data_IF_203596159057
#
_entry.id   IF_203596159057
#
_cell.length_a   1.000
_cell.length_b   1.000
_cell.length_c   1.000
_cell.angle_alpha   90.00
_cell.angle_beta   90.00
_cell.angle_gamma   90.00
#
_symmetry.space_group_name_H-M   'P 1'
#
loop_
_entity.id
_entity.type
_entity.pdbx_description
1 polymer ?
#
# COMPACT_ATOMS: atom_id res chain seq x y z
N UNK A 1 -13.91 14.26 -0.44
CA UNK A 1 -13.42 13.63 0.36
C UNK A 1 -12.32 12.65 -0.21
N UNK A 2 -11.51 12.39 0.44
CA UNK A 2 -10.34 11.19 0.21
C UNK A 2 -11.16 9.85 0.21
N UNK A 3 -10.77 9.11 -0.68
CA UNK A 3 -11.57 7.69 -1.03
C UNK A 3 -10.67 6.80 -0.35
N UNK A 4 -10.90 5.33 0.39
CA UNK A 4 -10.25 4.70 1.07
C UNK A 4 -8.68 4.14 -0.20
N UNK A 5 -9.15 3.70 -1.08
CA UNK A 5 -8.62 3.27 -2.21
C UNK A 5 -7.75 4.24 -3.08
N UNK A 6 -7.83 5.95 -2.86
CA UNK A 6 -6.36 6.74 -3.00
C UNK A 6 -5.48 6.59 -2.19
N UNK A 7 -5.19 5.99 -0.94
CA UNK A 7 -4.21 5.13 -0.26
C UNK A 7 -4.38 3.71 0.16
N UNK A 8 -4.25 2.79 -1.12
CA UNK A 8 -5.05 1.33 -0.72
C UNK A 8 -4.22 0.93 0.26
N UNK A 9 -2.89 0.80 0.63
CA UNK A 9 -1.84 0.53 1.05
C UNK A 9 -1.49 0.68 2.87
N UNK A 10 -1.68 2.47 2.80
CA UNK A 10 -2.07 3.00 4.07
C UNK A 10 -3.48 2.48 4.51
N UNK A 11 -4.70 2.64 3.90
CA UNK A 11 -6.12 2.03 4.30
C UNK A 11 -6.25 0.87 4.85
N UNK A 12 -5.42 -0.19 4.35
CA UNK A 12 -5.37 -1.60 4.77
C UNK A 12 -4.58 -1.24 5.94
N UNK A 13 -3.53 -0.81 6.06
CA UNK A 13 -2.94 -1.28 7.21
C UNK A 13 -2.98 -0.32 8.12
N UNK A 14 -4.04 0.62 8.08
CA UNK A 14 -4.60 1.49 8.95
C UNK A 14 -5.63 0.74 9.51
N UNK A 15 -6.54 -0.15 8.82
CA UNK A 15 -7.92 -1.00 9.13
C UNK A 15 -8.05 -2.52 9.72
N UNK A 16 -8.56 -3.30 8.51
CA UNK A 16 -8.07 -4.79 8.19
C UNK A 16 -7.45 -5.40 8.43
N UNK A 17 -6.09 -4.83 7.87
CA UNK A 17 -4.48 -5.48 8.08
C UNK A 17 -3.54 -4.58 9.17
N UNK A 18 -4.02 -4.14 10.14
CA UNK A 18 -3.25 -2.89 11.01
C UNK A 18 -2.71 -4.49 11.98
N UNK A 19 -2.96 -5.50 12.04
CA UNK A 19 -1.72 -6.45 12.87
C UNK A 19 -0.54 -6.88 12.01
N UNK A 20 -0.57 -6.63 10.86
CA UNK A 20 0.75 -6.77 9.81
C UNK A 20 1.22 -5.47 9.97
N UNK A 21 0.71 -3.90 10.06
CA UNK A 21 1.20 -2.84 9.93
C UNK A 21 2.50 -2.27 10.89
N UNK A 22 3.88 -2.68 10.47
CA UNK A 22 5.15 -2.04 11.22
C UNK A 22 5.02 -0.29 10.90
N UNK A 23 5.47 0.05 12.31
CA UNK A 23 5.42 1.69 11.95
C UNK A 23 4.53 2.30 12.75
N UNK A 24 4.26 3.90 12.67
CA UNK A 24 3.54 4.30 13.77
C UNK A 24 2.22 5.11 12.35
N UNK A 25 1.51 5.91 13.56
CA UNK A 25 0.38 6.63 13.35
C UNK A 25 0.86 7.86 11.79
N UNK A 26 1.74 8.03 11.36
CA UNK A 26 2.62 8.76 10.07
C UNK A 26 2.51 8.19 9.22
N UNK A 27 3.74 6.56 9.08
CA UNK A 27 3.98 6.01 7.98
C UNK A 27 3.90 4.68 8.96
N UNK A 28 3.16 3.11 7.97
CA UNK A 28 3.24 2.18 7.76
C UNK A 28 3.51 1.46 6.73
N UNK A 29 3.94 0.48 7.25
CA UNK A 29 4.49 -1.36 6.01
C UNK A 29 4.48 -2.27 6.40
N UNK A 30 4.15 -3.17 5.66
CA UNK A 30 4.07 -4.59 5.65
C UNK A 30 5.34 -5.30 6.13
N UNK A 31 5.37 -6.35 6.94
CA UNK A 31 6.78 -7.03 6.78
C UNK A 31 7.07 -7.51 5.55
N UNK A 32 8.45 -7.13 5.13
CA UNK A 32 8.98 -7.78 3.87
C UNK A 32 8.78 -9.03 3.31
N UNK A 33 8.98 -10.10 4.33
CA UNK A 33 7.96 -11.30 4.38
C UNK A 33 6.96 -11.74 3.70
N UNK A 34 5.84 -10.56 3.34
CA UNK A 34 4.85 -10.48 3.00
C UNK A 34 4.55 -9.83 1.64
N UNK A 35 5.10 -8.88 1.92
CA UNK A 35 4.67 -8.27 1.13
C UNK A 35 5.87 -6.31 0.72
N UNK A 36 6.42 -6.13 -0.04
CA UNK A 36 7.36 -4.37 -0.10
C UNK A 36 6.71 -3.54 -0.20
N UNK A 37 5.06 -3.41 0.55
CA UNK A 37 4.55 -2.33 0.26
C UNK A 37 4.96 -1.51 1.75
N UNK A 38 4.79 -0.10 1.63
CA UNK A 38 4.96 0.82 2.84
C UNK A 38 4.03 1.95 1.95
N UNK A 39 3.23 3.17 3.01
CA UNK A 39 2.71 4.10 2.78
C UNK A 39 2.74 5.09 3.52
N UNK A 40 2.45 6.06 4.12
CA UNK A 40 2.46 7.46 4.93
C UNK A 40 0.75 7.77 4.87
N UNK A 41 0.43 8.24 5.95
CA UNK A 41 -0.86 9.29 6.13
C UNK A 41 -1.08 10.28 5.47
N UNK A 42 -0.52 11.02 5.26
CA UNK A 42 -0.38 12.03 4.48
C UNK A 42 1.04 12.59 3.70
N UNK A 43 1.39 13.83 3.17
CA UNK A 43 2.70 14.07 2.56
C UNK A 43 3.05 15.21 3.42
N UNK A 44 2.71 15.50 4.12
CA UNK A 44 3.52 16.13 4.95
C UNK A 44 4.62 15.93 5.73
N UNK A 45 5.91 17.00 5.94
CA UNK A 45 7.28 16.62 6.53
C UNK A 45 7.27 15.47 7.76
N UNK A 46 6.32 15.42 8.34
CA UNK A 46 6.36 14.81 9.54
C UNK A 46 6.30 12.90 8.96
N UNK A 47 4.82 13.17 8.36
CA UNK A 47 4.97 11.66 7.53
C UNK A 47 6.04 11.31 6.57
N UNK A 48 6.85 11.92 5.86
CA UNK A 48 7.88 11.79 4.89
C UNK A 48 8.79 11.46 5.82
N UNK A 49 9.33 12.23 7.05
CA UNK A 49 10.16 11.57 7.69
C UNK A 49 9.96 10.07 8.47
N UNK A 50 9.02 10.11 8.89
CA UNK A 50 8.61 8.79 9.43
C UNK A 50 8.71 7.33 8.90
N UNK A 51 8.24 8.00 7.44
CA UNK A 51 8.86 7.03 6.23
C UNK A 51 10.00 6.40 6.36
N UNK A 52 10.95 7.54 5.96
CA UNK A 52 12.29 7.84 5.61
C UNK A 52 12.94 6.25 6.68
N UNK A 53 12.69 6.86 8.54
CA UNK A 53 12.97 5.95 9.68
C UNK A 53 12.36 4.84 9.15
N UNK A 54 11.39 4.11 8.63
CA UNK A 54 10.84 2.87 8.39
C UNK A 54 11.23 1.68 7.20
N UNK A 55 12.04 2.38 6.74
CA UNK A 55 13.15 1.73 5.18
C UNK A 55 14.27 1.47 5.78
N UNK A 56 15.02 0.95 5.90
CA UNK A 56 16.45 0.53 6.47
C UNK A 56 17.09 0.67 5.46
N UNK A 57 18.40 1.35 5.43
CA UNK A 57 19.57 0.84 4.25
C UNK A 57 19.73 -0.03 3.41
N UNK A 58 19.02 -0.44 2.18
CA UNK A 58 19.88 -0.85 0.96
C UNK A 58 18.14 -2.19 0.95
N UNK A 59 16.70 -1.46 2.04
CA UNK A 59 15.73 -2.23 1.69
C UNK A 59 14.79 -1.01 0.82
N UNK A 60 14.00 -1.99 -0.17
CA UNK A 60 13.15 -0.90 -1.02
C UNK A 60 11.98 -1.55 -0.56
N UNK A 61 10.71 -0.41 -1.09
CA UNK A 61 9.44 -0.59 -0.99
C UNK A 61 8.43 -0.04 -2.04
N UNK A 62 7.43 -0.54 -2.34
CA UNK A 62 6.46 0.36 -3.28
C UNK A 62 5.39 0.88 -2.61
N UNK A 63 5.30 2.55 -3.14
CA UNK A 63 4.16 2.82 -2.84
C UNK A 63 3.04 3.07 -3.73
N UNK A 64 2.28 2.91 -2.91
CA UNK A 64 0.51 3.31 -3.95
C UNK A 64 -0.21 4.41 -3.47
N UNK A 65 -0.15 5.64 -4.51
CA UNK A 65 -1.62 6.38 -4.23
C UNK A 65 -1.86 6.54 -5.17
N UNK A 66 -3.24 7.75 -5.42
CA UNK A 66 -3.59 9.25 -6.56
C UNK A 66 -2.68 9.79 -6.93
N UNK A 67 -2.09 10.27 -6.13
CA UNK A 67 -1.51 11.52 -6.12
C UNK A 67 -0.29 10.83 -6.16
N UNK A 68 0.06 11.87 -6.99
CA UNK A 68 1.88 12.19 -7.02
C UNK A 68 2.72 11.57 -6.12
N UNK A 69 3.87 10.64 -5.82
CA UNK A 69 4.58 10.18 -4.75
C UNK A 69 5.41 11.46 -4.41
N UNK A 70 5.19 12.22 -3.13
CA UNK A 70 6.32 12.36 -2.23
C UNK A 70 7.46 11.94 -1.60
N UNK A 71 8.28 11.99 -1.90
CA UNK A 71 9.16 11.29 -1.25
C UNK A 71 10.27 12.26 -0.20
N UNK A 72 10.43 11.37 0.79
CA UNK A 72 11.57 12.11 2.25
C UNK A 72 12.87 12.32 1.23
N UNK A 73 14.05 13.13 1.48
CA UNK A 73 15.20 13.28 0.94
C UNK A 73 16.28 12.33 0.75
N UNK A 74 15.94 11.29 1.81
CA UNK A 74 16.50 9.82 2.22
C UNK A 74 15.94 9.03 1.63
N UNK A 75 15.35 9.07 0.45
CA UNK A 75 14.73 8.20 -0.20
C UNK A 75 14.84 8.14 -1.63
N UNK A 76 14.84 7.81 -2.65
CA UNK A 76 15.32 7.97 -4.19
C UNK A 76 14.26 6.66 -4.77
N UNK A 77 13.46 7.81 -5.62
CA UNK A 77 12.49 6.40 -7.02
C UNK A 77 13.49 5.55 -7.42
N UNK A 78 13.89 4.57 -7.21
CA UNK A 78 14.35 2.88 -8.03
C UNK A 78 13.54 3.06 -9.56
N UNK A 79 11.90 2.86 -9.34
CA UNK A 79 11.47 3.06 -10.86
C UNK A 79 10.11 3.76 -10.52
N UNK A 80 9.68 3.85 -11.20
CA UNK A 80 8.29 4.56 -11.09
C UNK A 80 6.95 3.64 -12.37
N UNK A 81 5.82 3.72 -12.52
CA UNK A 81 4.84 2.96 -13.15
C UNK A 81 3.34 4.03 -12.90
N UNK A 82 2.61 4.27 -13.91
CA UNK A 82 1.67 4.31 -13.80
C UNK A 82 0.51 2.92 -13.53
N UNK A 83 -0.27 3.95 -12.47
CA UNK A 83 -1.48 2.00 -12.48
C UNK A 83 -2.83 2.48 -12.90
N UNK A 84 -3.57 1.67 -13.40
CA UNK A 84 -4.78 1.63 -13.47
C UNK A 84 -6.00 1.17 -12.34
N UNK A 85 -6.34 2.08 -10.92
CA UNK A 85 -7.22 1.08 -10.41
C UNK A 85 -8.44 1.28 -11.09
N UNK A 86 -9.43 -0.31 -10.64
CA UNK A 86 -10.25 -0.74 -11.33
C UNK A 86 -11.28 -1.08 -10.12
N UNK A 87 -12.36 -0.61 -9.79
CA UNK A 87 -13.68 -1.40 -9.05
C UNK A 87 -14.59 -1.99 -9.74
N UNK A 88 -14.67 -3.19 -9.65
CA UNK A 88 -15.85 -3.80 -10.18
C UNK A 88 -17.21 -3.54 -9.47
N UNK A 89 -17.81 -2.27 -9.18
CA UNK A 89 -19.29 -1.76 -8.68
C UNK A 89 -20.45 -2.92 -8.86
N UNK A 90 -20.15 -3.40 -9.70
CA UNK A 90 -21.53 -5.00 -9.62
C UNK A 90 -20.75 -6.16 -9.52
N UNK A 91 -21.19 -7.33 -8.74
CA UNK A 91 -21.06 -8.34 -8.74
C UNK A 91 -20.81 -9.23 -9.96
N UNK A 92 -19.56 -9.41 -10.40
CA UNK A 92 -19.14 -10.55 -11.14
C UNK A 92 -19.61 -11.93 -11.38
N UNK A 93 -20.07 -12.57 -12.16
CA UNK A 93 -20.77 -13.85 -12.27
C UNK A 93 -19.47 -14.84 -11.84
N UNK A 94 -19.72 -15.67 -11.23
CA UNK A 94 -18.78 -16.57 -11.11
C UNK A 94 -18.70 -17.28 -12.47
N UNK A 95 -17.12 -17.48 -12.84
CA UNK A 95 -17.35 -17.95 -14.37
C UNK A 95 -16.91 -19.77 -13.69
N UNK A 96 -18.14 -20.29 -14.10
CA UNK A 96 -17.75 -21.93 -14.15
C UNK A 96 -16.23 -22.62 -15.05
N UNK A 97 -15.33 -22.18 -14.33
CA UNK A 97 -14.14 -23.62 -15.00
C UNK A 97 -13.29 -24.50 -14.36
N UNK A 98 -13.83 -25.60 -15.02
CA UNK A 98 -13.42 -26.73 -14.31
C UNK A 98 -12.31 -27.10 -13.31
N UNK A 99 -10.98 -25.80 -14.27
CA UNK A 99 -9.55 -26.05 -13.06
C UNK A 99 -10.11 -25.16 -12.38
N UNK A 100 -10.90 -24.75 -11.67
CA UNK A 100 -11.01 -23.91 -10.49
C UNK A 100 -11.98 -24.25 -9.21
N UNK A 101 -11.50 -24.62 -8.31
CA UNK A 101 -11.98 -25.28 -7.35
C UNK A 101 -12.22 -24.36 -6.52
N UNK A 102 -13.38 -24.47 -5.52
CA UNK A 102 -13.32 -23.91 -4.40
C UNK A 102 -12.43 -24.59 -3.00
N UNK A 103 -12.03 -23.95 -2.14
CA UNK A 103 -10.97 -24.89 -1.13
C UNK A 103 -12.31 -24.25 0.08
N UNK A 104 -12.15 -23.52 0.08
CA UNK A 104 -13.39 -23.16 1.75
C UNK A 104 -14.61 -22.13 1.19
N UNK A 105 -15.50 -22.02 2.05
CA UNK A 105 -16.78 -21.44 2.10
C UNK A 105 -16.90 -19.84 1.86
#
# INVERSE_FOLDING_TARGET
MKHVLDRPIWSALATRHQAFAEGDTLAKRYRPSIVPFAATAADDAESLQSLGKLLPPLESAILVQTDPIALPSELAAVSTASLVQMVAEQRLEAVSDERVQRLTP
#
